data_IF_288990486709
#
_entry.id   IF_288990486709
#
_cell.length_a   1.000
_cell.length_b   1.000
_cell.length_c   1.000
_cell.angle_alpha   90.00
_cell.angle_beta   90.00
_cell.angle_gamma   90.00
#
_symmetry.space_group_name_H-M   'P 1'
#
loop_
_entity.id
_entity.type
_entity.pdbx_description
1 polymer ?
#
# COMPACT_ATOMS: atom_id res chain seq x y z
N UNK A 1 72.11 44.27 -102.74
CA UNK A 1 71.47 42.91 -102.62
C UNK A 1 71.98 42.53 -101.35
N UNK A 2 73.09 42.47 -100.78
CA UNK A 2 73.83 41.61 -99.56
C UNK A 2 73.33 42.98 -98.45
N UNK A 3 72.82 44.12 -98.24
CA UNK A 3 72.58 44.52 -96.84
C UNK A 3 70.98 44.43 -96.69
N UNK A 4 70.29 44.25 -97.22
CA UNK A 4 68.74 44.49 -97.70
C UNK A 4 68.48 42.48 -97.43
N UNK A 5 68.94 41.99 -98.05
CA UNK A 5 68.40 40.06 -97.63
C UNK A 5 69.17 39.94 -96.07
N UNK A 6 70.10 40.76 -95.36
CA UNK A 6 70.75 40.35 -94.26
C UNK A 6 69.89 40.43 -93.43
N UNK A 7 69.61 42.69 -93.89
CA UNK A 7 68.35 43.43 -92.93
C UNK A 7 66.71 42.45 -93.19
N UNK A 8 66.90 42.10 -93.56
CA UNK A 8 65.23 41.29 -93.96
C UNK A 8 65.22 40.16 -93.01
N UNK A 9 66.07 39.36 -93.16
CA UNK A 9 66.53 37.91 -92.38
C UNK A 9 65.92 38.34 -91.22
N UNK A 10 67.15 39.40 -90.63
CA UNK A 10 67.68 39.60 -89.24
C UNK A 10 66.21 40.05 -88.36
N UNK A 11 65.29 41.39 -89.19
CA UNK A 11 64.40 41.65 -88.70
C UNK A 11 63.14 40.57 -88.93
N UNK A 12 63.18 39.28 -89.89
CA UNK A 12 61.84 38.33 -90.21
C UNK A 12 62.36 37.47 -88.91
N UNK A 13 63.52 36.87 -88.89
CA UNK A 13 63.85 36.13 -87.34
C UNK A 13 64.11 36.30 -86.33
N UNK A 14 64.65 38.05 -86.34
CA UNK A 14 63.92 38.27 -84.85
C UNK A 14 62.50 38.61 -84.35
N UNK A 15 61.88 39.31 -85.40
CA UNK A 15 60.55 39.50 -85.24
C UNK A 15 59.82 38.96 -85.32
N UNK A 16 60.14 37.24 -85.92
CA UNK A 16 58.84 36.13 -85.94
C UNK A 16 59.39 34.76 -84.43
N UNK A 17 60.75 34.88 -84.28
CA UNK A 17 61.21 34.33 -83.36
C UNK A 17 60.80 35.01 -81.71
N UNK A 18 61.08 36.10 -81.94
CA UNK A 18 60.19 37.22 -80.53
C UNK A 18 58.82 37.14 -80.44
N UNK A 19 58.23 37.16 -81.55
CA UNK A 19 57.14 37.48 -81.53
C UNK A 19 55.81 35.56 -81.33
N UNK A 20 56.45 34.88 -81.97
CA UNK A 20 55.84 33.70 -81.64
C UNK A 20 56.26 32.97 -80.49
N UNK A 21 57.26 32.85 -80.37
CA UNK A 21 58.18 32.54 -78.78
C UNK A 21 57.37 32.87 -77.63
N UNK A 22 57.24 34.45 -77.57
CA UNK A 22 57.03 35.54 -76.61
C UNK A 22 55.58 35.02 -76.56
N UNK A 23 54.41 35.36 -77.77
CA UNK A 23 53.17 35.18 -77.93
C UNK A 23 52.81 33.73 -77.87
N UNK A 24 53.56 32.46 -77.97
CA UNK A 24 52.99 31.39 -77.79
C UNK A 24 53.57 30.81 -76.60
N UNK A 25 55.14 31.06 -75.88
CA UNK A 25 54.93 30.78 -74.41
C UNK A 25 54.23 30.94 -73.60
N UNK A 26 54.46 32.65 -73.65
CA UNK A 26 53.80 33.36 -73.06
C UNK A 26 51.75 33.21 -72.65
N UNK A 27 51.53 32.83 -73.86
CA UNK A 27 50.13 32.91 -73.76
C UNK A 27 49.55 31.36 -73.39
N UNK A 28 50.18 30.51 -74.34
CA UNK A 28 50.07 28.78 -73.97
C UNK A 28 50.33 28.43 -72.30
N UNK A 29 51.41 29.10 -71.66
CA UNK A 29 52.29 28.72 -70.44
C UNK A 29 51.40 29.34 -69.56
N UNK A 30 51.06 30.88 -69.80
CA UNK A 30 49.68 31.58 -68.51
C UNK A 30 48.83 30.94 -68.41
N UNK A 31 47.71 30.66 -70.07
CA UNK A 31 46.54 30.34 -70.07
C UNK A 31 46.40 28.72 -69.89
N UNK A 32 47.35 28.32 -69.99
CA UNK A 32 46.65 26.27 -69.42
C UNK A 32 47.48 26.16 -67.85
N UNK A 33 48.70 26.74 -67.68
CA UNK A 33 49.30 26.20 -66.20
C UNK A 33 47.93 27.31 -65.39
N UNK A 34 47.63 28.67 -65.89
CA UNK A 34 46.42 29.27 -64.72
C UNK A 34 45.56 28.34 -64.96
N UNK A 35 44.63 28.15 -65.99
CA UNK A 35 43.46 27.85 -66.07
C UNK A 35 43.61 26.02 -65.55
N UNK A 36 44.65 25.62 -65.88
CA UNK A 36 44.52 24.15 -65.36
C UNK A 36 44.57 23.84 -63.99
N UNK A 37 45.99 24.88 -63.34
CA UNK A 37 45.81 24.95 -62.12
C UNK A 37 44.89 25.52 -61.22
N UNK A 38 44.15 26.31 -62.01
CA UNK A 38 43.07 27.09 -60.86
C UNK A 38 41.54 26.22 -60.96
N UNK A 39 41.37 25.76 -62.19
CA UNK A 39 40.39 25.19 -62.43
C UNK A 39 40.36 23.73 -61.89
N UNK A 40 41.57 22.76 -62.09
CA UNK A 40 41.83 21.81 -61.52
C UNK A 40 41.78 21.83 -59.84
N UNK A 41 42.78 22.74 -59.39
CA UNK A 41 42.99 22.65 -57.80
C UNK A 41 41.31 23.48 -57.06
N UNK A 42 40.84 24.40 -57.75
CA UNK A 42 39.67 24.91 -57.58
C UNK A 42 38.68 23.77 -57.77
N UNK A 43 38.32 23.13 -58.55
CA UNK A 43 37.20 22.25 -58.64
C UNK A 43 37.59 20.55 -57.79
N UNK A 44 38.74 20.52 -57.88
CA UNK A 44 39.07 18.86 -56.51
C UNK A 44 39.27 19.48 -55.36
N UNK A 45 39.34 20.47 -55.11
CA UNK A 45 39.47 20.59 -53.44
C UNK A 45 38.67 21.35 -53.52
N UNK A 46 37.34 21.96 -53.80
CA UNK A 46 36.20 22.84 -53.62
C UNK A 46 35.27 21.20 -53.36
N UNK A 47 35.25 20.67 -54.73
CA UNK A 47 33.96 19.27 -54.75
C UNK A 47 34.85 17.99 -54.15
N UNK A 48 36.12 18.09 -53.56
CA UNK A 48 36.36 16.76 -52.82
C UNK A 48 36.29 16.98 -51.41
N UNK A 49 36.66 18.63 -50.57
CA UNK A 49 36.82 18.72 -49.02
C UNK A 49 35.13 19.06 -49.04
N UNK A 50 34.22 19.67 -49.73
CA UNK A 50 32.84 19.73 -49.42
C UNK A 50 32.10 18.40 -49.91
N UNK A 51 32.39 17.87 -50.31
CA UNK A 51 31.24 16.51 -50.29
C UNK A 51 32.34 15.46 -49.26
N UNK A 52 33.43 15.29 -49.42
CA UNK A 52 33.62 14.53 -48.07
C UNK A 52 33.73 15.06 -47.04
N UNK A 53 33.66 16.20 -46.47
CA UNK A 53 33.41 16.43 -45.33
C UNK A 53 31.62 16.91 -44.93
N UNK A 54 31.13 17.63 -46.32
CA UNK A 54 29.55 17.38 -45.84
C UNK A 54 29.45 15.72 -45.80
N UNK A 55 29.32 14.73 -46.31
CA UNK A 55 29.05 13.43 -46.66
C UNK A 55 29.39 13.01 -45.05
N UNK A 56 30.56 12.68 -45.17
CA UNK A 56 31.07 12.19 -43.65
C UNK A 56 31.15 12.79 -42.47
N UNK A 57 30.97 14.06 -42.26
CA UNK A 57 30.52 15.11 -41.41
C UNK A 57 29.01 14.80 -41.01
N UNK A 58 27.87 14.92 -42.12
CA UNK A 58 26.85 14.82 -41.71
C UNK A 58 26.87 13.71 -41.67
N UNK A 59 26.97 12.50 -42.26
CA UNK A 59 26.23 11.28 -42.11
C UNK A 59 26.88 10.34 -40.24
N UNK A 60 28.04 11.02 -40.21
CA UNK A 60 28.55 10.32 -39.11
C UNK A 60 28.16 10.77 -38.09
N UNK A 61 28.35 12.10 -37.68
CA UNK A 61 27.58 13.05 -36.65
C UNK A 61 25.76 12.91 -36.32
N UNK A 62 24.99 12.36 -37.99
CA UNK A 62 23.93 11.92 -38.26
C UNK A 62 23.78 10.88 -37.42
N UNK A 63 24.22 9.98 -38.13
CA UNK A 63 24.12 8.23 -37.56
C UNK A 63 24.62 7.89 -36.30
N UNK A 64 26.06 8.35 -36.00
CA UNK A 64 26.44 7.79 -34.73
C UNK A 64 25.63 9.23 -33.76
N UNK A 65 25.24 10.20 -33.33
CA UNK A 65 24.21 10.98 -32.77
C UNK A 65 22.95 10.58 -32.52
N UNK A 66 22.13 10.18 -33.56
CA UNK A 66 20.75 9.47 -33.41
C UNK A 66 21.16 8.20 -33.26
N UNK A 67 22.24 6.78 -33.28
CA UNK A 67 21.77 5.76 -32.89
C UNK A 67 22.65 5.55 -31.12
N UNK A 68 23.38 6.87 -31.26
CA UNK A 68 24.41 6.60 -29.89
C UNK A 68 23.11 6.84 -28.91
N UNK A 69 22.42 8.50 -29.12
CA UNK A 69 21.76 8.92 -28.25
C UNK A 69 20.40 8.42 -28.11
N UNK A 70 19.60 7.51 -28.94
CA UNK A 70 18.36 6.72 -29.48
C UNK A 70 18.48 6.07 -28.43
N UNK A 71 19.71 4.84 -28.88
CA UNK A 71 19.81 3.69 -28.45
C UNK A 71 20.14 3.82 -26.58
N UNK A 72 21.01 5.05 -26.53
CA UNK A 72 21.86 4.39 -24.74
C UNK A 72 20.31 5.69 -24.26
N UNK A 73 19.69 6.67 -24.30
CA UNK A 73 18.44 7.08 -23.92
C UNK A 73 17.76 6.03 -23.55
N UNK A 74 16.94 5.55 -24.84
CA UNK A 74 16.09 4.63 -24.47
C UNK A 74 16.14 3.81 -23.61
N UNK A 75 17.41 2.88 -23.95
CA UNK A 75 17.88 2.08 -23.19
C UNK A 75 18.26 1.89 -21.80
N UNK A 76 18.71 2.85 -21.29
CA UNK A 76 18.99 3.47 -20.42
C UNK A 76 17.80 3.92 -19.62
N UNK A 77 17.00 4.81 -19.71
CA UNK A 77 15.87 5.32 -19.51
C UNK A 77 14.48 4.55 -19.35
N UNK A 78 14.65 3.10 -20.29
CA UNK A 78 13.60 1.69 -20.11
C UNK A 78 13.96 1.38 -19.12
N UNK A 79 15.28 0.71 -19.06
CA UNK A 79 16.14 0.09 -18.33
C UNK A 79 16.10 0.65 -16.89
N UNK A 80 16.59 1.91 -16.64
CA UNK A 80 15.97 2.33 -15.07
C UNK A 80 15.42 3.09 -14.88
N UNK A 81 14.06 3.35 -15.82
CA UNK A 81 12.36 3.79 -15.05
C UNK A 81 12.07 2.56 -14.81
N UNK A 82 11.66 1.28 -15.85
CA UNK A 82 11.41 0.01 -15.65
C UNK A 82 11.94 -0.58 -14.23
N UNK A 83 13.51 -0.58 -13.96
CA UNK A 83 13.48 -1.52 -12.84
C UNK A 83 13.55 -0.96 -11.65
N UNK A 84 13.65 0.58 -11.81
CA UNK A 84 13.67 1.52 -10.92
C UNK A 84 12.20 1.31 -10.19
N UNK A 85 11.40 1.51 -10.94
CA UNK A 85 9.91 1.80 -11.22
C UNK A 85 9.50 0.26 -10.15
N UNK A 86 9.78 -0.66 -11.27
CA UNK A 86 9.11 -2.09 -10.37
C UNK A 86 9.90 -2.30 -9.30
N UNK A 87 11.37 -2.39 -8.94
CA UNK A 87 11.78 -2.79 -7.81
C UNK A 87 11.21 -2.33 -6.62
N UNK A 88 11.31 -0.36 -6.81
CA UNK A 88 10.90 0.34 -5.37
C UNK A 88 9.15 0.24 -5.21
N UNK A 89 8.36 0.56 -6.49
CA UNK A 89 7.15 0.23 -6.48
C UNK A 89 6.89 -0.85 -5.93
N UNK A 90 7.19 -2.11 -6.26
CA UNK A 90 6.99 -3.51 -5.57
C UNK A 90 7.23 -3.54 -4.03
N UNK A 91 8.55 -3.75 -3.77
CA UNK A 91 8.85 -3.63 -2.65
C UNK A 91 8.64 -2.97 -1.96
N UNK A 92 8.37 -1.48 -2.10
CA UNK A 92 7.90 -0.40 -1.11
C UNK A 92 6.54 -1.06 -0.94
N UNK A 93 5.67 -0.79 -1.81
CA UNK A 93 3.87 -1.41 -1.44
C UNK A 93 3.96 -2.64 -0.98
N UNK A 94 4.16 -3.73 -1.55
CA UNK A 94 4.41 -4.88 -0.50
C UNK A 94 5.11 -4.84 1.15
N UNK A 95 6.14 -4.67 0.99
CA UNK A 95 6.92 -4.25 2.40
C UNK A 95 5.73 -3.58 3.13
N UNK A 96 5.33 -2.22 2.85
CA UNK A 96 4.71 -1.02 3.64
C UNK A 96 3.48 -1.49 3.87
N UNK A 97 2.72 -2.10 2.76
CA UNK A 97 1.54 -3.09 3.01
C UNK A 97 1.30 -4.36 4.08
N UNK A 98 2.10 -5.03 3.48
CA UNK A 98 2.67 -6.52 4.40
C UNK A 98 2.74 -6.29 5.91
N UNK A 99 3.39 -4.94 6.01
CA UNK A 99 4.40 -4.84 7.27
C UNK A 99 3.29 -3.89 8.34
N UNK A 100 2.30 -3.26 7.44
CA UNK A 100 1.68 -2.27 8.29
C UNK A 100 -0.10 -2.98 8.03
N UNK A 101 -0.28 -3.91 7.41
CA UNK A 101 -1.59 -4.39 7.64
C UNK A 101 -1.28 -5.54 8.54
N UNK A 102 -0.45 -6.41 8.48
CA UNK A 102 0.32 -6.88 9.57
C UNK A 102 0.13 -6.73 10.46
N UNK A 103 0.82 -5.85 11.34
CA UNK A 103 1.14 -5.03 12.39
C UNK A 103 0.18 -4.53 12.82
N UNK A 104 -0.76 -3.96 11.88
CA UNK A 104 -1.93 -2.88 12.51
C UNK A 104 -3.17 -4.03 12.95
N UNK A 105 -3.75 -4.90 12.23
CA UNK A 105 -4.75 -5.72 12.08
C UNK A 105 -4.42 -6.79 13.45
N UNK A 106 -3.13 -7.47 13.21
CA UNK A 106 -2.30 -8.43 14.55
C UNK A 106 -2.47 -7.31 15.85
N UNK A 107 -1.71 -6.15 16.11
CA UNK A 107 -1.78 -5.94 17.37
C UNK A 107 -3.21 -5.14 17.34
N UNK A 108 -3.81 -4.59 16.71
CA UNK A 108 -4.86 -3.69 16.80
C UNK A 108 -6.32 -4.88 17.17
N UNK A 109 -6.44 -5.68 16.36
CA UNK A 109 -7.26 -6.89 16.68
C UNK A 109 -6.71 -7.72 18.08
N UNK A 110 -5.46 -8.33 18.56
CA UNK A 110 -5.03 -8.55 19.66
C UNK A 110 -5.53 -8.40 20.72
N UNK A 111 -4.91 -6.66 20.60
CA UNK A 111 -5.00 -6.04 21.69
C UNK A 111 -6.52 -5.47 22.07
N UNK A 112 -7.54 -4.72 21.25
CA UNK A 112 -8.69 -5.19 21.15
C UNK A 112 -9.61 -6.21 21.71
N UNK A 113 -9.57 -7.12 20.99
CA UNK A 113 -10.32 -8.45 21.44
C UNK A 113 -9.94 -8.24 22.95
N UNK A 114 -8.61 -8.50 22.99
CA UNK A 114 -8.60 -8.97 24.22
C UNK A 114 -8.74 -8.21 25.70
N UNK A 115 -8.58 -6.77 24.97
CA UNK A 115 -9.00 -5.85 26.15
C UNK A 115 -10.34 -6.04 26.63
N UNK A 116 -10.84 -5.90 25.17
CA UNK A 116 -12.43 -5.69 25.38
C UNK A 116 -13.12 -7.00 26.02
N UNK A 117 -12.91 -7.92 25.42
CA UNK A 117 -13.38 -9.52 26.05
C UNK A 117 -13.11 -9.59 27.04
N UNK A 118 -11.71 -9.55 27.37
CA UNK A 118 -11.20 -9.65 28.86
C UNK A 118 -12.19 -8.58 30.13
N UNK A 119 -12.48 -7.56 29.67
CA UNK A 119 -12.39 -6.52 30.21
C UNK A 119 -14.14 -6.39 30.80
N UNK A 120 -14.44 -6.52 29.68
CA UNK A 120 -16.37 -6.83 29.44
C UNK A 120 -17.06 -7.89 30.18
N UNK A 121 -16.25 -9.30 30.05
CA UNK A 121 -16.65 -10.81 30.15
C UNK A 121 -16.21 -10.47 31.81
N UNK A 122 -15.20 -9.74 32.45
CA UNK A 122 -14.96 -9.73 33.42
C UNK A 122 -16.00 -8.77 34.51
N UNK A 123 -15.83 -7.39 33.60
CA UNK A 123 -16.50 -6.38 34.60
C UNK A 123 -18.25 -6.44 34.42
N UNK A 124 -18.77 -7.83 33.23
CA UNK A 124 -19.55 -7.60 33.52
C UNK A 124 -20.49 -9.40 34.27
N UNK A 125 -20.18 -10.01 34.40
CA UNK A 125 -20.00 -11.25 34.50
C UNK A 125 -19.68 -11.14 36.28
N UNK A 126 -18.74 -10.64 36.64
CA UNK A 126 -18.62 -10.18 38.16
C UNK A 126 -19.45 -9.44 38.71
N UNK A 127 -20.22 -8.16 37.80
CA UNK A 127 -21.16 -7.31 38.55
C UNK A 127 -22.51 -7.96 37.98
N UNK A 128 -22.50 -8.64 37.53
CA UNK A 128 -24.05 -8.89 37.11
C UNK A 128 -24.21 -10.34 37.95
N UNK A 129 -23.39 -11.15 38.17
CA UNK A 129 -23.64 -12.61 38.78
C UNK A 129 -23.43 -11.94 40.43
N UNK A 130 -22.85 -10.92 41.14
CA UNK A 130 -22.18 -10.71 42.19
C UNK A 130 -23.47 -10.09 42.96
N UNK A 131 -24.26 -8.97 41.52
CA UNK A 131 -25.62 -8.21 42.09
C UNK A 131 -26.78 -8.96 42.01
N UNK A 132 -26.99 -9.90 40.49
CA UNK A 132 -27.90 -10.59 40.63
C UNK A 132 -27.71 -11.77 41.93
N UNK A 133 -26.73 -12.51 42.08
CA UNK A 133 -27.23 -13.81 43.29
C UNK A 133 -27.44 -13.04 44.68
N UNK A 134 -26.50 -11.93 45.10
CA UNK A 134 -26.94 -10.60 45.92
C UNK A 134 -28.00 -10.37 46.55
N UNK A 135 -28.62 -9.70 45.41
CA UNK A 135 -29.92 -9.24 45.26
C UNK A 135 -31.32 -10.28 45.03
N UNK A 136 -31.08 -11.54 44.20
CA UNK A 136 -31.84 -12.34 44.32
C UNK A 136 -31.65 -13.62 45.26
N UNK A 137 -30.85 -13.57 46.02
CA UNK A 137 -30.66 -14.61 47.16
C UNK A 137 -31.19 -14.32 48.68
N UNK A 138 -30.34 -12.76 48.42
CA UNK A 138 -30.92 -12.06 49.55
C UNK A 138 -32.47 -11.22 49.92
N UNK A 139 -33.12 -11.33 48.45
CA UNK A 139 -34.70 -10.88 48.08
C UNK A 139 -35.39 -12.28 48.54
N UNK A 140 -35.14 -13.54 48.01
CA UNK A 140 -35.81 -14.09 47.82
C UNK A 140 -35.91 -15.01 49.12
N UNK A 141 -34.38 -15.26 49.90
CA UNK A 141 -34.13 -15.95 51.19
C UNK A 141 -34.77 -14.92 52.28
N UNK A 142 -35.12 -13.70 52.21
CA UNK A 142 -35.58 -12.90 53.33
C UNK A 142 -37.23 -13.00 52.95
N UNK A 143 -37.87 -12.66 51.98
CA UNK A 143 -39.01 -12.68 51.83
C UNK A 143 -39.78 -14.02 51.70
N UNK A 144 -39.54 -15.37 51.27
CA UNK A 144 -39.55 -16.51 51.47
C UNK A 144 -39.58 -17.43 52.86
N UNK A 145 -38.21 -16.49 53.91
CA UNK A 145 -38.24 -17.38 55.05
C UNK A 145 -39.23 -16.21 56.01
N UNK A 146 -39.23 -14.87 55.74
CA UNK A 146 -39.75 -14.13 56.67
C UNK A 146 -41.44 -14.78 55.92
N UNK A 147 -42.19 -14.91 54.78
CA UNK A 147 -43.36 -14.71 54.82
C UNK A 147 -44.12 -16.37 54.79
N UNK A 148 -42.76 -17.61 54.71
CA UNK A 148 -43.49 -18.92 55.02
C UNK A 148 -43.56 -19.27 56.90
N UNK A 149 -42.25 -18.69 57.47
CA UNK A 149 -41.89 -18.66 58.67
C UNK A 149 -43.52 -17.95 59.83
N UNK A 150 -43.72 -16.98 58.56
CA UNK A 150 -45.04 -16.14 59.46
C UNK A 150 -45.81 -16.53 59.32
N UNK A 151 -46.35 -17.04 58.20
CA UNK A 151 -47.69 -17.98 57.73
C UNK A 151 -47.65 -18.96 58.40
N UNK A 152 -46.54 -20.13 57.99
CA UNK A 152 -46.52 -21.38 58.65
C UNK A 152 -46.90 -21.46 60.14
N UNK A 153 -46.12 -20.45 61.10
CA UNK A 153 -45.88 -20.72 62.53
C UNK A 153 -47.41 -20.09 62.61
N UNK A 154 -47.58 -18.64 62.54
CA UNK A 154 -48.73 -18.40 62.72
C UNK A 154 -50.07 -19.24 62.46
N UNK A 155 -50.39 -20.00 60.97
CA UNK A 155 -51.12 -20.87 61.05
C UNK A 155 -51.53 -21.86 62.04
N UNK A 156 -50.79 -22.28 61.62
CA UNK A 156 -50.12 -23.78 62.18
C UNK A 156 -50.65 -23.89 63.98
N UNK A 157 -49.81 -22.98 64.76
CA UNK A 157 -50.09 -22.93 65.53
C UNK A 157 -51.15 -22.03 66.24
N UNK A 158 -51.92 -20.98 65.23
CA UNK A 158 -53.22 -20.67 65.63
C UNK A 158 -54.57 -21.78 65.25
N UNK A 159 -53.83 -22.57 64.46
CA UNK A 159 -55.16 -23.73 64.01
C UNK A 159 -55.19 -25.20 65.48
N UNK A 160 -53.63 -25.44 64.72
CA UNK A 160 -53.34 -26.31 66.01
C UNK A 160 -54.00 -26.34 67.36
N UNK A 161 -53.24 -25.10 67.81
CA UNK A 161 -53.52 -25.04 69.17
C UNK A 161 -54.90 -24.62 69.80
N UNK A 162 -55.64 -23.96 68.91
CA UNK A 162 -57.13 -23.38 68.61
C UNK A 162 -57.90 -25.56 68.95
N UNK A 163 -57.77 -26.01 67.34
CA UNK A 163 -58.17 -27.30 67.51
C UNK A 163 -58.07 -27.79 68.17
N UNK A 164 -56.44 -28.48 68.63
CA UNK A 164 -55.92 -29.16 69.66
C UNK A 164 -57.01 -28.99 71.21
N UNK A 165 -56.94 -28.13 71.44
CA UNK A 165 -56.95 -27.54 72.99
C UNK A 165 -58.70 -27.37 73.06
N UNK A 166 -59.46 -26.94 72.09
CA UNK A 166 -60.70 -26.69 71.78
C UNK A 166 -60.97 -28.50 71.89
N UNK A 167 -61.39 -29.11 71.07
CA UNK A 167 -60.93 -30.79 71.21
C UNK A 167 -60.84 -31.52 72.03
N UNK A 168 -59.77 -31.18 72.44
CA UNK A 168 -59.20 -32.30 73.44
C UNK A 168 -59.62 -31.86 75.06
N UNK A 169 -60.17 -30.33 75.03
CA UNK A 169 -60.48 -30.17 76.19
C UNK A 169 -62.38 -30.36 76.14
N UNK A 170 -62.98 -30.28 75.06
CA UNK A 170 -63.98 -30.25 74.98
C UNK A 170 -64.58 -31.55 75.19
N UNK A 171 -63.67 -32.23 74.27
CA UNK A 171 -64.38 -33.88 74.95
C UNK A 171 -63.12 -35.07 75.73
N UNK A 172 -62.75 -34.72 76.23
CA UNK A 172 -62.05 -35.07 77.59
C UNK A 172 -62.80 -34.53 78.65
N UNK A 173 -63.52 -33.15 78.91
CA UNK A 173 -63.86 -32.82 80.09
C UNK A 173 -65.43 -33.70 79.81
N UNK A 174 -65.99 -33.22 78.97
CA UNK A 174 -67.22 -34.08 78.48
C UNK A 174 -67.01 -35.89 78.95
N UNK A 175 -66.30 -36.27 78.49
CA UNK A 175 -66.02 -37.45 78.26
C UNK A 175 -65.82 -38.07 80.11
N UNK A 176 -64.86 -37.36 80.53
CA UNK A 176 -64.49 -37.19 82.06
C UNK A 176 -65.50 -36.96 83.40
N UNK A 177 -66.41 -35.86 82.79
CA UNK A 177 -66.99 -35.57 83.46
C UNK A 177 -68.53 -36.54 83.44
N UNK A 178 -69.18 -36.66 82.22
CA UNK A 178 -69.83 -37.89 81.95
C UNK A 178 -69.23 -39.33 83.06
N UNK A 179 -68.25 -39.81 82.80
CA UNK A 179 -67.89 -41.38 83.20
C UNK A 179 -67.85 -40.90 84.68
N UNK A 180 -67.31 -39.84 85.34
CA UNK A 180 -67.44 -39.68 86.79
C UNK A 180 -69.04 -39.45 87.42
N UNK A 181 -69.23 -39.01 86.48
CA UNK A 181 -71.09 -38.58 86.90
C UNK A 181 -72.03 -39.72 86.85
N UNK A 182 -71.66 -40.75 85.72
CA UNK A 182 -72.63 -42.11 85.38
C UNK A 182 -71.51 -43.04 86.71
N UNK A 183 -70.30 -43.32 86.78
CA UNK A 183 -69.92 -44.08 88.32
C UNK A 183 -70.08 -43.93 89.75
N UNK A 184 -70.05 -42.63 89.91
CA UNK A 184 -70.62 -41.56 91.28
C UNK A 184 -72.33 -42.17 91.16
N UNK A 185 -73.21 -42.03 90.34
CA UNK A 185 -74.27 -41.98 90.39
C UNK A 185 -74.24 -43.78 90.63
N UNK A 186 -73.93 -44.65 89.88
CA UNK A 186 -73.91 -46.37 90.14
C UNK A 186 -73.58 -46.57 91.37
N UNK A 187 -72.61 -45.98 91.93
CA UNK A 187 -71.75 -46.44 93.20
C UNK A 187 -72.74 -45.98 94.87
N UNK A 188 -73.53 -44.85 94.46
CA UNK A 188 -74.49 -44.53 95.23
C UNK A 188 -76.11 -45.11 95.50
N UNK A 189 -76.14 -45.92 94.45
CA UNK A 189 -77.63 -47.21 94.20
C UNK A 189 -77.15 -48.66 94.42
N UNK A 190 -75.81 -48.69 94.85
CA UNK A 190 -75.84 -49.99 95.82
C UNK A 190 -75.64 -49.87 96.96
#
# INVERSE_FOLDING_TARGET
>A
VCLFVCLFVCLFVCLFVCLFVCLFVCLFVCLFVCLFVCLFVCLFVCLFVCLFVCLFVCLFVCLFVCLFVCLFVCLFVCLFVCLFVCLFVCLFVCLFVCLFVCLFVCLFVCLFVCLFVCLFVCLFVCLFVCLFVCLFVCLFVCLFVCLFVCLFVCLFVCLFVCLFVCLFVCLFVCLFVCLFVCLFVCLCVC
#
